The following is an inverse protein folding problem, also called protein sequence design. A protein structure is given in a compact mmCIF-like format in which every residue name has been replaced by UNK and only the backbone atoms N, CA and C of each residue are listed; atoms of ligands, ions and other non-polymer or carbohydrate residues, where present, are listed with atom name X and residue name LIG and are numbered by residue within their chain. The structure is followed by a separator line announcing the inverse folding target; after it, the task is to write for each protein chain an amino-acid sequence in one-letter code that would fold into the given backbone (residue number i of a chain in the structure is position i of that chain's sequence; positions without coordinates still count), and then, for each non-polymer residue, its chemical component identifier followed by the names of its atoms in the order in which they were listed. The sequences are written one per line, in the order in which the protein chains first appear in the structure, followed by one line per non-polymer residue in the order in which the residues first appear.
data_IF_908097339225
#
_entry.id   IF_908097339225
#
_cell.length_a   1.000
_cell.length_b   1.000
_cell.length_c   1.000
_cell.angle_alpha   90.00
_cell.angle_beta   90.00
_cell.angle_gamma   90.00
#
_symmetry.space_group_name_H-M   'P 1'
#
loop_
_entity.id
_entity.type
_entity.pdbx_description
1 polymer ?
#
# COMPACT_ATOMS: atom_id res chain seq x y z
N UNK A 1 -10.04 12.09 -3.52
CA UNK A 1 -9.91 11.02 -2.77
C UNK A 1 -10.12 10.65 -1.67
N UNK A 2 -10.75 9.02 -1.43
CA UNK A 2 -11.38 9.21 -0.10
C UNK A 2 -11.89 7.71 -0.08
N UNK A 3 -12.08 7.17 1.28
CA UNK A 3 -12.29 5.81 1.65
C UNK A 3 -13.00 5.06 0.58
N UNK A 4 -14.05 5.70 -0.09
CA UNK A 4 -14.79 4.82 -1.07
C UNK A 4 -14.54 5.15 -2.27
N UNK A 5 -13.22 4.95 -2.66
CA UNK A 5 -12.56 5.28 -3.77
C UNK A 5 -12.57 3.68 -4.33
N UNK A 6 -12.52 3.27 -5.53
CA UNK A 6 -12.84 1.68 -5.27
C UNK A 6 -10.78 1.30 -5.22
N UNK A 7 -10.28 1.72 -5.26
CA UNK A 7 -8.89 1.12 -5.24
C UNK A 7 -8.39 1.30 -3.96
N UNK A 8 -8.70 2.12 -2.81
CA UNK A 8 -8.55 2.16 -1.54
C UNK A 8 -9.45 1.16 -0.99
N UNK A 9 -10.82 0.75 -1.25
CA UNK A 9 -11.40 -0.30 -1.07
C UNK A 9 -10.68 -1.45 -1.31
N UNK A 10 -10.02 -2.05 -2.50
CA UNK A 10 -9.34 -2.94 -3.31
C UNK A 10 -8.06 -3.01 -1.60
N UNK A 11 -7.39 -2.28 -1.09
CA UNK A 11 -6.13 -2.37 -0.50
C UNK A 11 -7.17 -2.67 0.35
N UNK A 12 -7.86 -2.02 1.25
CA UNK A 12 -8.21 -2.57 2.45
C UNK A 12 -8.89 -4.25 2.46
N UNK A 13 -9.38 -4.40 1.11
CA UNK A 13 -10.39 -5.91 1.55
C UNK A 13 -8.37 -7.12 1.41
N UNK A 14 -7.62 -6.35 0.50
CA UNK A 14 -6.04 -7.10 0.86
C UNK A 14 -5.35 -7.31 1.90
N UNK A 15 -5.77 -6.06 2.96
CA UNK A 15 -5.28 -6.18 4.08
C UNK A 15 -6.55 -6.81 4.99
N UNK A 16 -7.70 -6.87 4.72
CA UNK A 16 -8.40 -8.13 5.25
C UNK A 16 -7.85 -9.56 5.12
N UNK A 17 -7.25 -10.04 3.94
CA UNK A 17 -7.11 -11.40 3.12
C UNK A 17 -5.99 -11.60 4.52
N UNK A 18 -4.75 -10.71 4.34
CA UNK A 18 -4.15 -10.96 5.36
C UNK A 18 -4.15 -11.07 6.51
N UNK A 19 -4.87 -10.43 7.13
CA UNK A 19 -5.08 -10.62 8.56
C UNK A 19 -6.18 -12.13 8.75
N UNK A 20 -7.10 -12.59 7.76
CA UNK A 20 -7.83 -13.41 8.24
C UNK A 20 -6.78 -14.91 8.02
N UNK A 21 -5.82 -14.91 7.37
CA UNK A 21 -4.63 -15.71 7.70
C UNK A 21 -3.06 -16.05 8.63
N UNK A 22 -3.24 -14.80 9.21
CA UNK A 22 -2.71 -14.53 9.97
C UNK A 22 -1.36 -14.04 9.60
N UNK A 23 -1.42 -13.36 8.75
CA UNK A 23 -0.15 -11.99 7.92
C UNK A 23 -0.39 -10.71 8.37
N UNK A 24 0.40 -9.87 8.24
CA UNK A 24 0.45 -8.44 8.60
C UNK A 24 -0.92 -7.95 7.49
N UNK A 25 -1.51 -7.26 8.60
CA UNK A 25 -2.78 -6.36 7.64
C UNK A 25 -2.24 -5.10 7.07
N UNK A 26 -1.72 -5.28 6.12
CA UNK A 26 -1.56 -4.13 5.20
C UNK A 26 -1.92 -4.50 3.49
N UNK A 27 -2.46 -3.54 3.21
CA UNK A 27 -2.79 -4.19 1.69
C UNK A 27 -2.58 -2.66 0.71
N UNK A 28 -2.48 -3.09 -1.01
CA UNK A 28 -2.17 -2.25 -1.30
C UNK A 28 -3.34 -2.29 -2.88
N UNK A 29 -3.42 -1.53 -3.53
CA UNK A 29 -4.00 -1.48 -4.81
C UNK A 29 -2.98 -0.85 -6.09
N UNK A 30 -3.02 -0.68 -7.31
CA UNK A 30 -2.54 0.11 -7.84
C UNK A 30 -3.51 0.24 -9.28
N UNK A 31 -3.61 1.60 -9.14
CA UNK A 31 -4.50 2.21 -9.89
C UNK A 31 -4.18 3.22 -11.35
N UNK A 32 -4.56 2.38 -12.55
CA UNK A 32 -4.05 3.08 -13.60
C UNK A 32 -4.59 4.72 -13.61
N UNK A 33 -4.05 5.89 -14.50
CA UNK A 33 -5.15 6.98 -14.79
C UNK A 33 -6.55 6.97 -15.61
N UNK A 34 -6.73 5.66 -15.68
CA UNK A 34 -8.13 5.74 -16.36
C UNK A 34 -8.97 5.45 -15.18
N UNK A 35 -8.61 4.28 -14.18
CA UNK A 35 -9.45 4.08 -13.47
C UNK A 35 -9.37 2.78 -13.25
N UNK A 36 -8.36 2.10 -14.00
CA UNK A 36 -8.68 0.60 -14.03
C UNK A 36 -7.51 -0.28 -12.99
N UNK A 37 -7.33 -1.03 -12.52
CA UNK A 37 -6.88 -1.69 -11.51
C UNK A 37 -6.07 -2.25 -12.08
N UNK A 38 -4.67 -2.08 -11.79
CA UNK A 38 -3.35 -3.21 -12.61
C UNK A 38 -3.09 -3.96 -11.92
N UNK A 39 -3.23 -4.08 -10.55
CA UNK A 39 -2.77 -5.02 -9.92
C UNK A 39 -2.91 -4.68 -8.26
N UNK A 40 -3.03 -5.72 -7.06
CA UNK A 40 -3.75 -5.52 -5.98
C UNK A 40 -2.84 -7.26 -5.45
N UNK A 41 -2.57 -6.48 -3.74
CA UNK A 41 -2.05 -7.38 -3.01
C UNK A 41 -1.86 -6.81 -1.82
N UNK A 42 -1.27 -7.81 -1.08
CA UNK A 42 -1.21 -7.44 0.72
C UNK A 42 0.07 -8.35 1.11
N UNK A 43 0.58 -7.87 2.13
CA UNK A 43 1.63 -7.88 2.66
C UNK A 43 1.88 -9.85 3.02
N UNK A 44 2.75 -10.16 2.39
CA UNK A 44 3.25 -11.85 2.83
C UNK A 44 4.64 -12.26 3.40
N UNK A 45 4.65 -11.10 4.02
CA UNK A 45 6.14 -11.47 4.93
C UNK A 45 6.17 -12.81 5.73
N UNK A 46 4.96 -12.77 6.46
CA UNK A 46 4.37 -14.18 7.30
C UNK A 46 4.78 -15.24 5.87
N UNK A 47 3.16 -14.96 5.31
CA UNK A 47 2.87 -16.20 4.58
C UNK A 47 3.47 -16.39 3.42
N UNK A 48 5.18 -16.15 2.75
CA UNK A 48 5.86 -16.51 2.43
C UNK A 48 7.17 -16.53 2.93
N UNK A 49 7.58 -15.47 4.41
CA UNK A 49 8.84 -15.72 4.80
C UNK A 49 9.91 -14.68 3.90
N UNK A 50 8.79 -13.79 3.34
CA UNK A 50 9.54 -12.56 2.86
C UNK A 50 9.68 -11.67 3.13
N UNK A 51 10.91 -11.01 2.99
CA UNK A 51 11.56 -9.95 3.84
C UNK A 51 11.23 -8.42 2.88
N UNK A 52 11.15 -8.91 1.22
CA UNK A 52 10.49 -7.32 0.41
C UNK A 52 9.08 -7.66 0.28
N UNK A 53 7.96 -8.62 0.05
CA UNK A 53 6.84 -8.72 -0.40
C UNK A 53 5.94 -7.87 0.82
N UNK A 54 5.96 -6.60 0.73
CA UNK A 54 5.01 -5.64 1.97
C UNK A 54 3.82 -5.78 0.55
N UNK A 55 3.00 -4.89 1.01
CA UNK A 55 1.50 -4.70 0.59
C UNK A 55 1.41 -3.95 -1.10
N UNK A 56 2.54 -2.88 -1.47
CA UNK A 56 2.74 -2.34 -2.42
C UNK A 56 3.49 -2.90 -3.57
N UNK A 57 4.91 -3.87 -2.70
CA UNK A 57 5.43 -4.28 -3.97
C UNK A 57 4.75 -5.76 -4.58
N UNK A 58 3.84 -6.62 -3.33
CA UNK A 58 3.22 -7.53 -3.79
C UNK A 58 2.36 -6.82 -5.15
N UNK A 59 1.70 -5.55 -4.97
CA UNK A 59 0.43 -5.03 -6.00
C UNK A 59 1.38 -4.75 -7.36
N UNK A 60 2.98 -4.08 -6.99
CA UNK A 60 3.16 -4.41 -8.22
C UNK A 60 3.68 -5.56 -9.07
N UNK A 61 4.04 -6.22 -8.30
CA UNK A 61 4.59 -8.11 -8.77
C UNK A 61 3.31 -8.31 -9.64
N UNK A 62 2.17 -8.37 -8.82
CA UNK A 62 1.06 -8.77 -9.49
C UNK A 62 0.39 -8.15 -10.73
N UNK A 63 0.54 -6.26 -10.92
CA UNK A 63 0.43 -5.84 -11.99
C UNK A 63 1.38 -6.53 -13.03
N UNK A 64 2.64 -7.21 -13.03
CA UNK A 64 2.95 -7.63 -13.87
C UNK A 64 4.26 -6.34 -14.14
N UNK A 65 5.13 -7.11 -15.42
CA UNK A 65 5.50 -6.34 -16.46
C UNK A 65 5.12 -5.54 -17.01
N UNK A 66 4.51 -3.64 -16.80
CA UNK A 66 3.80 -3.55 -18.20
C UNK A 66 5.29 -2.04 -18.38
N UNK A 67 4.32 -1.34 -19.64
CA UNK A 67 5.23 -0.59 -20.14
C UNK A 67 5.20 1.03 -19.25
N UNK A 68 6.50 1.45 -18.94
CA UNK A 68 6.26 2.35 -18.43
C UNK A 68 5.26 3.73 -18.17
N UNK A 69 4.72 3.76 -19.68
CA UNK A 69 3.87 4.54 -19.76
C UNK A 69 2.27 4.10 -19.06
N UNK A 70 2.32 3.05 -18.38
CA UNK A 70 1.26 2.50 -17.75
C UNK A 70 1.41 2.87 -16.31
N UNK A 71 2.77 2.89 -15.96
CA UNK A 71 2.89 3.63 -14.40
C UNK A 71 2.43 5.18 -14.30
N UNK A 72 2.92 5.77 -15.13
CA UNK A 72 3.32 7.16 -14.86
C UNK A 72 1.76 7.68 -14.86
N UNK A 73 1.23 8.62 -14.22
CA UNK A 73 -0.18 9.06 -13.98
C UNK A 73 -1.12 7.56 -12.77
N UNK A 74 0.03 6.93 -12.63
CA UNK A 74 -0.91 5.77 -11.99
C UNK A 74 -1.01 6.16 -10.12
N UNK A 75 -2.08 5.77 -9.79
CA UNK A 75 -2.02 5.47 -7.96
C UNK A 75 -2.06 4.51 -7.37
N UNK A 76 -1.24 4.74 -6.27
CA UNK A 76 -0.95 3.70 -5.33
C UNK A 76 -1.86 3.76 -4.05
N UNK A 77 -2.76 3.19 -3.45
CA UNK A 77 -3.25 3.01 -2.92
C UNK A 77 -2.48 1.81 -1.47
N UNK A 78 -2.57 2.22 -0.29
CA UNK A 78 -2.18 1.49 0.58
C UNK A 78 -2.63 2.04 2.31
N UNK A 79 -2.57 1.06 2.47
CA UNK A 79 -3.65 0.98 3.79
C UNK A 79 -2.90 1.91 4.92
N UNK A 80 -1.59 2.01 5.04
CA UNK A 80 -0.31 1.93 5.96
C UNK A 80 0.49 3.08 4.75
N UNK A 81 1.10 3.92 5.68
CA UNK A 81 2.39 4.64 5.28
C UNK A 81 3.15 4.03 4.87
N UNK A 82 4.20 3.95 3.55
CA UNK A 82 5.05 3.28 2.91
C UNK A 82 6.31 3.83 3.25
N UNK A 83 6.96 2.10 3.64
CA UNK A 83 8.50 2.18 4.00
C UNK A 83 9.35 2.61 2.93
N UNK A 84 10.60 3.02 3.41
CA UNK A 84 12.04 3.30 2.25
C UNK A 84 11.48 2.76 1.17
N UNK A 85 12.04 1.20 1.01
CA UNK A 85 11.46 0.29 -0.18
C UNK A 85 10.24 0.44 -0.80
N UNK A 86 9.17 0.59 -0.37
CA UNK A 86 7.82 1.16 -1.01
C UNK A 86 7.66 2.27 -1.50
N UNK A 87 8.41 3.42 -0.89
CA UNK A 87 8.20 4.99 -1.10
C UNK A 87 9.67 5.13 -2.58
N UNK A 88 10.56 4.03 -2.47
CA UNK A 88 11.79 4.54 -3.75
C UNK A 88 11.00 3.30 -4.78
N UNK A 89 10.60 2.55 -4.71
CA UNK A 89 9.13 1.85 -5.90
C UNK A 89 8.32 3.22 -6.79
N UNK A 90 7.44 3.80 -5.94
CA UNK A 90 6.59 4.60 -5.84
C UNK A 90 7.14 5.35 -7.26
N UNK A 91 8.62 5.71 -6.73
CA UNK A 91 9.15 6.93 -7.12
C UNK A 91 9.80 6.28 -8.80
N UNK A 92 10.16 5.35 -8.46
CA UNK A 92 11.22 4.61 -9.67
C UNK A 92 10.00 4.64 -10.80
N UNK A 93 8.74 4.28 -10.31
CA UNK A 93 7.95 3.56 -11.53
C UNK A 93 6.90 5.11 -11.88
N UNK A 94 7.17 6.44 -11.30
CA UNK A 94 6.68 7.81 -11.66
C UNK A 94 4.88 7.62 -11.55
N UNK A 95 4.54 7.32 -10.47
CA UNK A 95 3.09 7.06 -9.96
C UNK A 95 2.97 8.67 -9.32
N UNK A 96 1.79 9.08 -9.55
CA UNK A 96 1.67 10.46 -9.62
C UNK A 96 0.95 10.86 -8.35
N UNK A 97 0.53 9.28 -7.45
CA UNK A 97 -0.14 9.47 -6.20
C UNK A 97 -0.05 8.75 -5.29
N UNK A 98 0.17 8.93 -3.99
CA UNK A 98 -0.42 7.60 -2.85
C UNK A 98 -1.27 8.53 -2.29
N UNK A 99 -2.22 7.42 -2.00
CA UNK A 99 -3.42 7.27 -1.31
C UNK A 99 -3.13 6.50 0.01
N UNK A 100 -2.79 7.17 1.06
CA UNK A 100 -2.36 6.26 2.40
C UNK A 100 -3.64 6.24 3.25
N UNK A 101 -3.84 5.04 3.74
CA UNK A 101 -4.71 5.25 4.52
C UNK A 101 -4.72 5.62 6.28
N UNK A 102 -3.37 5.36 7.17
CA UNK A 102 -2.92 5.84 7.95
C UNK A 102 -1.57 6.09 8.23
N UNK A 103 -0.88 7.18 8.80
CA UNK A 103 0.48 6.88 9.52
C UNK A 103 0.65 7.02 10.59
N UNK A 104 -0.38 6.89 11.72
CA UNK A 104 -0.48 7.05 13.00
C UNK A 104 0.34 6.06 13.32
N UNK A 105 0.41 4.84 12.95
CA UNK A 105 1.10 3.82 13.57
C UNK A 105 3.00 3.76 13.00
N UNK A 106 2.54 3.69 11.73
CA UNK A 106 4.06 4.14 11.31
C UNK A 106 4.12 5.43 9.86
N UNK A 107 4.82 6.34 10.04
CA UNK A 107 5.27 7.39 8.96
C UNK A 107 6.53 7.08 8.32
N UNK A 108 6.57 6.59 6.92
CA UNK A 108 7.53 6.45 6.24
C UNK A 108 8.10 7.27 5.33
N UNK A 109 7.99 7.31 3.79
CA UNK A 109 8.80 8.22 2.82
C UNK A 109 7.53 9.48 2.44
N UNK A 110 6.58 9.21 3.11
CA UNK A 110 5.78 10.55 2.68
C UNK A 110 6.23 11.93 2.34
N UNK A 111 7.04 12.66 3.17
CA UNK A 111 7.78 13.97 2.79
C UNK A 111 9.23 13.48 1.11
N UNK A 112 9.35 12.52 1.03
CA UNK A 112 10.42 12.21 -0.09
C UNK A 112 9.45 12.02 -0.97
N UNK A 113 8.41 11.81 -0.89
CA UNK A 113 7.54 11.60 -2.14
C UNK A 113 7.30 13.36 -2.58
N UNK A 114 6.57 13.68 -1.28
CA UNK A 114 6.29 14.56 -2.23
C UNK A 114 7.38 15.60 -2.61
N UNK A 115 8.64 15.80 -1.77
CA UNK A 115 9.76 16.34 -2.47
C UNK A 115 10.25 15.69 -3.93
N UNK A 116 9.92 14.64 -4.65
CA UNK A 116 9.76 14.07 -5.83
C UNK A 116 8.59 14.12 -7.01
N UNK A 117 7.49 14.72 -5.88
CA UNK A 117 6.94 15.59 -6.73
C UNK A 117 5.74 14.91 -7.17
N UNK A 118 5.50 13.31 -5.84
CA UNK A 118 4.21 12.70 -6.01
C UNK A 118 3.53 13.26 -5.04
N UNK A 119 2.35 13.39 -5.80
CA UNK A 119 0.88 13.69 -4.22
C UNK A 119 0.83 12.71 -3.63
N UNK A 120 0.93 12.93 -2.37
CA UNK A 120 0.37 12.40 -1.00
C UNK A 120 -1.26 12.58 -0.14
N UNK A 121 -1.81 11.70 -0.21
CA UNK A 121 -3.48 11.99 -0.10
C UNK A 121 -3.17 10.84 1.94
N UNK A 122 -3.57 11.80 2.70
CA UNK A 122 -3.66 10.68 3.90
C UNK A 122 -4.72 10.99 4.43
N UNK A 123 -5.86 9.91 4.61
CA UNK A 123 -7.65 9.42 4.87
C UNK A 123 -7.30 9.21 6.44
N UNK A 124 -6.53 9.39 7.20
CA UNK A 124 -6.68 8.89 8.70
C UNK A 124 -7.93 7.70 8.93
N UNK A 125 -7.40 6.66 8.10
CA UNK A 125 -8.84 5.75 8.13
C UNK A 125 -8.63 5.00 9.83
N UNK A 126 -9.83 4.96 10.41
CA UNK A 126 -9.64 4.35 11.36
C UNK A 126 -9.42 2.40 11.32
N UNK A 127 -10.44 2.13 10.34
CA UNK A 127 -10.31 0.38 9.96
C UNK A 127 -9.22 -0.25 9.86
N UNK A 128 -8.30 0.94 9.26
CA UNK A 128 -7.11 0.56 9.22
C UNK A 128 -5.73 0.46 10.27
N UNK A 129 -6.18 2.14 11.06
CA UNK A 129 -5.10 1.60 12.33
C UNK A 129 -5.59 0.51 13.48
N UNK A 130 -6.95 0.66 13.71
CA UNK A 130 -7.51 -0.66 14.40
C UNK A 130 -7.11 -1.54 14.08
N UNK A 131 -7.23 -1.91 13.00
CA UNK A 131 -6.50 -3.61 12.44
C UNK A 131 -5.53 -3.76 12.46
N UNK A 132 -4.28 -2.69 12.13
CA UNK A 132 -2.58 -2.66 12.66
C UNK A 132 -2.48 -3.00 14.52
N UNK A 133 -3.47 -2.12 15.20
CA UNK A 133 -2.49 -2.31 16.39
C UNK A 133 -3.24 -3.61 16.93
N UNK A 134 -4.57 -4.18 16.26
CA UNK A 134 -4.91 -5.58 16.94
C UNK A 134 -3.68 -6.42 16.46
N UNK A 135 -3.06 -6.77 15.33
CA UNK A 135 -1.83 -7.13 14.96
C UNK A 135 -0.80 -7.19 16.06
N UNK A 136 -0.18 -5.87 16.42
CA UNK A 136 0.95 -6.19 17.12
C UNK A 136 0.46 -6.21 18.28
N UNK A 137 -0.56 -5.82 19.13
CA UNK A 137 -0.84 -6.81 20.86
C UNK A 137 -0.56 -8.70 20.25
N UNK A 138 -1.47 -8.81 19.29
CA UNK A 138 -1.39 -9.75 19.14
C UNK A 138 -0.27 -10.69 18.65
N UNK A 139 1.02 -10.37 17.84
CA UNK A 139 1.95 -10.69 17.67
C UNK A 139 2.95 -9.76 17.67
N UNK A 140 3.40 -9.33 18.68
CA UNK A 140 4.43 -8.19 18.69
C UNK A 140 5.75 -8.82 18.58
N UNK A 141 6.08 -10.13 18.16
CA UNK A 141 7.18 -10.94 17.72
C UNK A 141 7.47 -10.34 16.21
N UNK A 142 6.03 -10.73 15.47
CA UNK A 142 6.25 -10.86 13.97
C UNK A 142 6.85 -8.68 13.68
N UNK A 143 5.69 -8.06 14.36
CA UNK A 143 5.56 -6.35 13.90
C UNK A 143 7.26 -6.09 13.64
#
# INVERSE_FOLDING_TARGET
MSAQDPGFIAALEEAKKSAAVGGIPIGACLVARDGKILGRGHNMRVQKGSATLHGEIAALENSGRLPASTYVGATMYTTMSPCDMCTGACVLYKLKRVVVGENTTFMGGEQYLINRGVEVVVLDNKECIEMVQKFIQERPDIW
#
